data_IF_197596240013
#
_entry.id   IF_197596240013
#
_cell.length_a   1.000
_cell.length_b   1.000
_cell.length_c   1.000
_cell.angle_alpha   90.00
_cell.angle_beta   90.00
_cell.angle_gamma   90.00
#
_symmetry.space_group_name_H-M   'P 1'
#
loop_
_entity.id
_entity.type
_entity.pdbx_description
1 polymer ?
#
# COMPACT_ATOMS: atom_id res chain seq x y z
N UNK A 1 -4.24 -21.87 10.35
CA UNK A 1 -5.33 -21.57 9.59
C UNK A 1 -4.84 -20.41 8.56
N UNK A 2 -4.70 -20.35 7.37
CA UNK A 2 -4.46 -19.09 7.02
C UNK A 2 -5.46 -18.17 7.48
N UNK A 3 -4.83 -17.15 7.85
CA UNK A 3 -5.61 -15.96 8.04
C UNK A 3 -6.38 -15.05 6.74
N UNK A 4 -7.53 -15.57 6.16
CA UNK A 4 -8.19 -15.05 5.04
C UNK A 4 -7.87 -13.29 5.69
N UNK A 5 -7.09 -12.38 4.79
CA UNK A 5 -7.17 -11.41 5.09
C UNK A 5 -8.75 -10.66 4.43
N UNK A 6 -9.50 -10.30 4.97
CA UNK A 6 -10.57 -10.29 4.76
C UNK A 6 -10.62 -8.58 4.47
N UNK A 7 -10.53 -8.26 3.76
CA UNK A 7 -10.08 -6.71 3.41
C UNK A 7 -10.70 -6.30 1.81
N UNK A 8 -11.17 -5.45 1.48
CA UNK A 8 -11.80 -4.80 0.36
C UNK A 8 -11.97 -3.43 0.52
N UNK A 9 -11.98 -2.75 -1.03
CA UNK A 9 -11.47 -1.39 -0.98
C UNK A 9 -12.93 -1.08 -0.95
N UNK A 10 -13.21 0.28 -0.59
CA UNK A 10 -14.10 1.37 -0.49
C UNK A 10 -14.05 2.61 -1.13
N UNK A 11 -14.99 3.25 -1.81
CA UNK A 11 -14.82 4.93 -1.98
C UNK A 11 -14.16 5.72 -0.97
N UNK A 12 -13.03 6.36 -0.98
CA UNK A 12 -12.88 7.30 0.28
C UNK A 12 -13.54 8.91 -0.09
N UNK A 13 -14.44 8.57 -0.95
CA UNK A 13 -15.73 9.65 -1.16
C UNK A 13 -16.96 9.47 -0.65
N UNK A 14 -17.23 8.08 -0.34
CA UNK A 14 -18.39 7.18 -0.44
C UNK A 14 -19.39 8.43 0.66
N UNK A 15 -18.87 8.72 1.74
CA UNK A 15 -19.62 9.50 2.68
C UNK A 15 -20.24 10.84 1.49
N UNK A 16 -20.06 11.06 0.58
CA UNK A 16 -20.77 12.54 -0.47
C UNK A 16 -21.34 11.90 -1.99
N UNK A 17 -21.53 10.79 -1.49
CA UNK A 17 -22.40 9.54 -2.83
C UNK A 17 -23.83 10.06 -2.24
N UNK A 18 -25.28 10.54 -3.51
CA UNK A 18 -26.23 10.95 -3.00
C UNK A 18 -26.82 9.98 -2.58
N UNK A 19 -27.00 8.50 -3.13
CA UNK A 19 -27.71 7.56 -1.93
C UNK A 19 -26.98 7.60 -0.82
N UNK A 20 -26.15 7.31 -0.49
CA UNK A 20 -25.81 7.26 1.30
C UNK A 20 -25.95 9.17 2.07
N UNK A 21 -25.88 9.76 1.31
CA UNK A 21 -26.75 11.26 1.54
C UNK A 21 -27.95 11.15 2.01
N UNK A 22 -29.00 10.56 1.13
CA UNK A 22 -30.19 10.55 1.38
C UNK A 22 -30.38 9.61 2.68
N UNK A 23 -29.65 8.39 2.81
CA UNK A 23 -29.35 7.54 3.78
C UNK A 23 -29.43 7.95 5.13
N UNK A 24 -27.80 9.22 5.01
CA UNK A 24 -28.32 9.48 6.20
C UNK A 24 -29.15 10.50 6.62
N UNK A 25 -29.75 11.35 6.32
CA UNK A 25 -30.68 12.18 6.64
C UNK A 25 -31.97 11.71 6.73
N UNK A 26 -32.29 10.41 6.69
CA UNK A 26 -33.47 9.71 7.12
C UNK A 26 -32.59 8.88 8.59
N UNK A 27 -31.94 8.09 8.50
CA UNK A 27 -31.08 6.65 9.55
C UNK A 27 -30.01 7.25 10.10
N UNK A 28 -29.49 8.35 10.10
CA UNK A 28 -28.21 9.11 10.23
C UNK A 28 -26.96 8.18 10.51
N UNK A 29 -26.26 8.09 11.27
CA UNK A 29 -25.38 7.53 11.10
C UNK A 29 -25.30 5.77 11.41
N UNK A 30 -26.35 5.49 12.19
CA UNK A 30 -26.88 3.92 12.67
C UNK A 30 -27.07 3.48 10.56
N UNK A 31 -28.14 3.97 10.01
CA UNK A 31 -27.83 4.04 8.44
C UNK A 31 -26.93 3.67 7.50
N UNK A 32 -26.06 4.26 7.93
CA UNK A 32 -24.47 4.42 7.43
C UNK A 32 -23.97 2.98 7.65
N UNK A 33 -23.78 2.81 9.22
CA UNK A 33 -23.30 1.95 9.30
C UNK A 33 -23.71 0.29 9.46
N UNK A 34 -24.79 0.51 9.06
CA UNK A 34 -25.90 -0.82 8.60
C UNK A 34 -25.24 -1.34 7.26
N UNK A 35 -25.39 0.18 6.11
CA UNK A 35 -24.58 -0.21 4.68
C UNK A 35 -23.69 -0.86 4.90
N UNK A 36 -22.39 -0.15 5.63
CA UNK A 36 -21.11 -0.67 5.82
C UNK A 36 -21.35 -2.76 5.92
N UNK A 37 -21.95 -2.87 7.41
CA UNK A 37 -22.43 -3.99 7.96
C UNK A 37 -22.69 -4.80 6.84
N UNK A 38 -23.57 -4.92 5.73
CA UNK A 38 -24.29 -5.48 5.25
C UNK A 38 -23.35 -5.73 3.89
N UNK A 39 -22.22 -4.49 3.21
CA UNK A 39 -21.21 -5.04 2.49
C UNK A 39 -20.30 -5.94 3.32
N UNK A 40 -19.73 -5.59 4.45
CA UNK A 40 -18.97 -6.99 4.98
C UNK A 40 -19.87 -8.00 5.27
N UNK A 41 -21.23 -8.12 5.32
CA UNK A 41 -22.04 -9.66 5.21
C UNK A 41 -21.46 -10.18 3.83
N UNK A 42 -21.71 -9.30 2.41
CA UNK A 42 -21.72 -9.71 1.15
C UNK A 42 -20.54 -10.05 0.83
N UNK A 43 -19.04 -9.90 1.69
CA UNK A 43 -18.11 -10.22 1.57
C UNK A 43 -17.88 -11.42 1.82
N UNK A 44 -18.32 -12.07 2.85
CA UNK A 44 -18.13 -13.25 3.49
C UNK A 44 -18.28 -14.50 2.05
N UNK A 45 -19.95 -13.83 2.04
CA UNK A 45 -20.38 -15.14 0.82
C UNK A 45 -19.78 -15.58 -0.13
N UNK A 46 -19.77 -16.49 -1.26
CA UNK A 46 -19.25 -16.68 -2.26
C UNK A 46 -19.15 -15.96 -3.61
N UNK A 47 -20.73 -15.48 -3.47
CA UNK A 47 -21.26 -15.15 -4.71
C UNK A 47 -21.68 -13.83 -4.45
N UNK A 48 -21.34 -12.99 -3.10
CA UNK A 48 -21.23 -11.46 -3.08
C UNK A 48 -22.77 -10.77 -2.92
N UNK A 49 -24.25 -12.08 -2.07
CA UNK A 49 -25.30 -12.14 -2.38
C UNK A 49 -25.48 -12.65 -0.49
N UNK A 50 -26.43 -11.88 -0.56
CA UNK A 50 -27.38 -11.81 0.75
C UNK A 50 -28.87 -12.29 0.68
N UNK A 51 -29.25 -13.69 1.39
CA UNK A 51 -30.71 -14.20 1.67
C UNK A 51 -31.21 -12.85 2.19
N UNK A 52 -32.81 -12.28 1.74
CA UNK A 52 -33.43 -11.25 1.99
C UNK A 52 -34.49 -11.70 3.26
N UNK A 53 -33.63 -12.35 4.26
CA UNK A 53 -34.38 -12.31 5.29
C UNK A 53 -33.96 -11.28 6.95
N UNK A 54 -34.77 -10.26 6.47
CA UNK A 54 -34.49 -8.97 7.28
C UNK A 54 -34.31 -9.45 8.66
N UNK A 55 -35.33 -10.54 9.29
CA UNK A 55 -35.06 -10.95 10.80
C UNK A 55 -33.76 -11.74 11.28
N UNK A 56 -33.44 -12.33 10.11
CA UNK A 56 -31.79 -13.22 10.94
C UNK A 56 -30.76 -11.49 10.37
N UNK A 57 -30.77 -10.65 9.75
CA UNK A 57 -30.11 -9.96 9.71
C UNK A 57 -30.15 -9.31 10.52
N UNK A 58 -31.36 -8.57 11.05
CA UNK A 58 -31.05 -8.18 12.18
C UNK A 58 -30.81 -8.55 13.46
N UNK A 59 -30.86 -10.12 13.75
CA UNK A 59 -30.71 -10.49 14.91
C UNK A 59 -28.96 -10.75 14.50
N UNK A 60 -28.11 -11.00 13.70
CA UNK A 60 -27.03 -11.02 13.20
C UNK A 60 -25.61 -9.74 13.30
N UNK A 61 -27.12 -8.66 13.14
CA UNK A 61 -25.99 -6.83 12.96
C UNK A 61 -26.31 -6.41 14.44
N UNK A 62 -27.41 -6.97 15.26
CA UNK A 62 -27.85 -6.03 16.55
C UNK A 62 -28.51 -4.87 16.07
N UNK A 63 -29.32 -4.91 14.79
CA UNK A 63 -30.18 -3.99 14.41
C UNK A 63 -31.60 -4.00 14.17
N UNK A 64 -32.22 -2.79 14.54
CA UNK A 64 -33.88 -3.46 13.59
C UNK A 64 -33.89 -3.27 12.33
N UNK A 65 -35.17 -5.15 12.26
CA UNK A 65 -35.37 -5.13 10.57
C UNK A 65 -35.91 -4.24 10.09
N UNK A 66 -36.45 -3.31 10.49
CA UNK A 66 -36.99 -2.43 10.16
C UNK A 66 -36.37 -1.12 8.92
N UNK A 67 -35.28 -1.08 9.84
CA UNK A 67 -34.84 -0.24 9.34
C UNK A 67 -33.44 -1.40 8.81
N UNK A 68 -32.73 -2.44 8.87
CA UNK A 68 -32.06 -2.81 7.33
C UNK A 68 -33.16 -3.40 6.37
N UNK A 69 -34.48 -3.36 6.24
CA UNK A 69 -35.26 -3.47 5.57
C UNK A 69 -35.56 -2.43 4.15
N UNK A 70 -35.40 -1.13 5.10
CA UNK A 70 -35.61 0.29 4.49
C UNK A 70 -34.01 0.43 3.68
N UNK A 71 -33.00 0.59 4.43
CA UNK A 71 -31.72 0.62 3.93
C UNK A 71 -31.35 -0.29 2.90
N UNK A 72 -32.07 -1.38 2.64
CA UNK A 72 -32.05 -2.41 1.11
C UNK A 72 -32.90 -2.16 0.29
N UNK A 73 -34.10 -1.58 0.51
CA UNK A 73 -35.13 -1.16 -0.25
C UNK A 73 -35.24 -0.04 -0.66
N UNK A 74 -35.07 1.18 -0.36
CA UNK A 74 -35.31 2.18 -0.51
C UNK A 74 -34.01 3.39 -0.40
N UNK A 75 -33.46 3.33 -0.50
CA UNK A 75 -31.86 3.95 -1.30
C UNK A 75 -31.26 3.97 -2.10
N UNK A 76 -31.89 2.50 -3.16
CA UNK A 76 -31.24 1.78 -4.58
C UNK A 76 -29.41 1.69 -4.12
N UNK A 77 -29.00 1.65 -2.82
CA UNK A 77 -27.84 0.85 -2.84
C UNK A 77 -27.70 -0.77 -3.06
N UNK A 78 -28.86 -1.16 -3.19
CA UNK A 78 -28.58 -2.60 -3.51
C UNK A 78 -29.53 -3.39 -4.54
N UNK A 79 -29.81 -4.22 -5.31
CA UNK A 79 -30.53 -4.59 -6.10
C UNK A 79 -30.79 -6.34 -5.69
N UNK A 80 -31.94 -6.84 -6.69
CA UNK A 80 -32.37 -8.24 -6.09
C UNK A 80 -32.28 -9.16 -7.50
N UNK A 81 -31.69 -10.62 -6.64
CA UNK A 81 -31.53 -11.27 -7.62
C UNK A 81 -33.31 -11.82 -8.55
N UNK A 82 -33.32 -12.15 -9.72
CA UNK A 82 -34.78 -12.53 -10.57
C UNK A 82 -34.80 -12.94 -9.78
N UNK A 83 -35.25 -14.06 -8.62
CA UNK A 83 -36.08 -14.41 -8.18
C UNK A 83 -36.32 -14.02 -6.53
N UNK A 84 -36.31 -12.56 -6.73
CA UNK A 84 -36.53 -12.01 -5.38
C UNK A 84 -35.63 -12.59 -3.88
N UNK A 85 -35.28 -13.47 -3.72
CA UNK A 85 -34.80 -14.33 -2.55
C UNK A 85 -33.73 -13.64 -2.70
N UNK A 86 -32.48 -12.88 -2.94
CA UNK A 86 -31.65 -12.45 -2.62
C UNK A 86 -31.10 -11.10 -2.86
N UNK A 87 -30.26 -10.51 -2.45
CA UNK A 87 -30.13 -8.80 -2.65
C UNK A 87 -28.04 -8.94 -2.77
N UNK A 88 -27.95 -8.11 -3.97
CA UNK A 88 -26.68 -7.68 -3.78
C UNK A 88 -26.15 -6.20 -3.99
N UNK A 89 -24.88 -5.64 -4.04
CA UNK A 89 -24.90 -4.17 -3.88
C UNK A 89 -24.06 -4.35 -5.91
N UNK A 90 -24.31 -4.25 -7.24
CA UNK A 90 -23.73 -3.59 -8.13
C UNK A 90 -22.91 -3.14 -7.93
N UNK A 91 -22.65 -1.95 -7.16
CA UNK A 91 -21.38 -1.21 -7.57
C UNK A 91 -20.14 -1.93 -6.52
N UNK A 92 -20.18 -2.87 -5.11
CA UNK A 92 -19.79 -3.70 -4.60
C UNK A 92 -18.95 -4.99 -5.80
N UNK A 93 -20.34 -5.49 -5.98
CA UNK A 93 -20.21 -6.60 -7.41
C UNK A 93 -18.84 -6.55 -8.20
N UNK A 94 -18.78 -5.14 -8.77
CA UNK A 94 -17.92 -4.68 -9.89
C UNK A 94 -16.57 -4.44 -9.34
N UNK A 95 -16.53 -3.38 -8.24
CA UNK A 95 -15.39 -3.88 -7.45
C UNK A 95 -14.65 -5.00 -7.09
N UNK A 96 -15.27 -6.10 -6.56
CA UNK A 96 -15.21 -7.23 -6.30
C UNK A 96 -14.42 -8.16 -7.76
N UNK A 97 -15.31 -7.95 -8.68
CA UNK A 97 -14.74 -8.82 -10.17
C UNK A 97 -13.60 -8.19 -10.31
N UNK A 98 -13.11 -6.68 -10.22
CA UNK A 98 -11.69 -6.43 -10.48
C UNK A 98 -10.76 -7.33 -10.05
N UNK A 99 -11.13 -7.04 -8.27
CA UNK A 99 -10.29 -7.28 -7.35
C UNK A 99 -9.54 -8.77 -7.75
N UNK A 100 -11.22 -10.24 -7.82
CA UNK A 100 -11.30 -11.46 -8.47
C UNK A 100 -9.74 -11.88 -9.09
N UNK A 101 -10.50 -10.93 -10.86
CA UNK A 101 -9.81 -11.08 -11.59
C UNK A 101 -8.20 -10.60 -11.73
N UNK A 102 -7.70 -9.76 -10.58
CA UNK A 102 -6.49 -9.48 -10.47
C UNK A 102 -5.51 -10.78 -9.35
N UNK A 103 -7.01 -11.13 -8.65
CA UNK A 103 -5.94 -12.50 -8.26
C UNK A 103 -6.19 -13.67 -8.46
N UNK A 104 -6.68 -14.03 -9.48
CA UNK A 104 -6.79 -15.04 -10.05
C UNK A 104 -6.06 -14.68 -11.55
N UNK A 105 -5.29 -13.97 -11.89
CA UNK A 105 -4.53 -13.48 -12.92
C UNK A 105 -2.85 -13.81 -12.47
N UNK A 106 -2.82 -13.46 -10.62
CA UNK A 106 -1.73 -13.40 -9.90
C UNK A 106 -1.13 -14.91 -9.47
N UNK A 107 -2.45 -15.72 -9.01
CA UNK A 107 -2.29 -16.98 -9.11
C UNK A 107 -1.87 -18.15 -10.70
N UNK A 108 -2.72 -17.87 -11.72
CA UNK A 108 -2.51 -18.13 -12.67
C UNK A 108 -1.04 -18.39 -13.11
N UNK A 109 -0.40 -17.19 -12.92
CA UNK A 109 0.91 -16.53 -13.26
C UNK A 109 1.61 -17.41 -12.00
N UNK A 110 1.55 -17.73 -10.91
CA UNK A 110 2.12 -18.22 -9.93
C UNK A 110 2.62 -19.73 -9.93
N UNK A 111 1.21 -20.08 -10.74
CA UNK A 111 1.13 -21.64 -11.04
C UNK A 111 1.99 -22.24 -12.31
N UNK A 112 1.76 -21.21 -13.25
CA UNK A 112 2.96 -21.41 -14.48
C UNK A 112 4.42 -21.08 -14.13
N UNK A 113 4.38 -20.29 -13.37
CA UNK A 113 5.86 -20.10 -13.16
C UNK A 113 6.55 -21.69 -11.53
N UNK A 114 5.79 -21.82 -11.08
CA UNK A 114 5.86 -22.92 -10.23
C UNK A 114 5.62 -24.31 -10.91
N UNK A 115 5.26 -24.53 -12.33
CA UNK A 115 5.06 -25.26 -13.15
C UNK A 115 6.64 -25.35 -14.08
N UNK A 116 7.07 -24.12 -13.86
CA UNK A 116 8.36 -24.06 -15.16
C UNK A 116 9.34 -24.50 -14.16
N UNK A 117 9.31 -24.17 -12.80
CA UNK A 117 10.74 -24.37 -11.98
C UNK A 117 10.72 -26.18 -11.76
N UNK A 118 9.71 -26.56 -11.46
CA UNK A 118 9.42 -27.92 -10.99
C UNK A 118 9.54 -28.74 -12.25
N UNK A 119 8.58 -28.71 -13.18
CA UNK A 119 7.97 -29.33 -14.22
C UNK A 119 8.83 -30.40 -15.13
N UNK A 120 10.36 -30.04 -14.66
CA UNK A 120 11.39 -31.24 -14.94
C UNK A 120 11.99 -31.96 -14.09
N UNK A 121 12.17 -31.74 -12.91
CA UNK A 121 12.77 -32.19 -11.79
C UNK A 121 12.01 -32.54 -10.24
N UNK A 122 10.86 -32.59 -10.75
CA UNK A 122 10.12 -33.13 -9.31
C UNK A 122 10.42 -34.59 -9.15
N UNK A 123 11.37 -34.46 -7.83
CA UNK A 123 11.64 -35.72 -7.26
C UNK A 123 10.42 -36.27 -5.94
N UNK A 124 9.48 -35.07 -5.79
CA UNK A 124 8.17 -35.38 -4.93
C UNK A 124 6.75 -35.10 -5.32
N UNK A 125 6.31 -36.36 -5.60
CA UNK A 125 4.60 -35.46 -5.96
C UNK A 125 4.08 -35.17 -4.64
N UNK A 126 3.62 -33.97 -4.68
CA UNK A 126 2.45 -34.21 -3.26
C UNK A 126 1.46 -34.89 -3.07
N UNK A 127 1.45 -35.46 -2.25
CA UNK A 127 0.04 -36.83 -1.56
C UNK A 127 -1.40 -35.62 -1.74
N UNK A 128 -1.87 -35.75 -1.76
CA UNK A 128 -3.10 -34.95 -2.15
C UNK A 128 -3.92 -34.49 -0.94
N UNK A 129 -3.29 -34.82 0.62
CA UNK A 129 -4.00 -34.78 1.30
C UNK A 129 -3.61 -33.49 2.70
N UNK A 130 -2.07 -33.17 2.43
CA UNK A 130 -2.10 -32.21 3.74
C UNK A 130 -1.28 -30.83 3.02
N UNK A 131 -1.86 -29.57 2.71
CA UNK A 131 -1.24 -28.69 2.42
C UNK A 131 -0.80 -27.85 3.86
N UNK A 132 0.22 -28.78 3.88
CA UNK A 132 1.25 -27.69 5.26
C UNK A 132 2.73 -28.14 4.92
N UNK A 133 3.22 -27.62 3.79
CA UNK A 133 4.36 -27.84 3.31
C UNK A 133 5.08 -26.68 4.16
N UNK A 134 5.02 -26.37 4.92
CA UNK A 134 6.13 -24.73 5.08
C UNK A 134 7.75 -25.43 4.57
N UNK A 135 8.45 -24.86 4.10
CA UNK A 135 9.55 -25.16 3.45
C UNK A 135 10.60 -24.32 5.00
N UNK A 136 10.75 -25.14 5.76
CA UNK A 136 11.99 -24.75 6.64
C UNK A 136 12.94 -24.78 5.92
N UNK A 137 14.37 -23.88 5.57
CA UNK A 137 15.34 -23.83 5.48
C UNK A 137 16.35 -24.92 5.94
N UNK A 138 16.88 -25.98 4.93
CA UNK A 138 17.56 -26.86 5.97
C UNK A 138 18.67 -26.29 6.10
N UNK A 139 19.41 -26.50 7.27
CA UNK A 139 20.71 -25.76 7.57
C UNK A 139 21.37 -26.84 6.93
N UNK A 140 22.18 -26.50 5.81
CA UNK A 140 23.51 -27.57 5.73
C UNK A 140 24.23 -26.46 4.65
N UNK A 141 25.50 -25.64 5.62
CA UNK A 141 26.70 -25.84 4.87
C UNK A 141 27.63 -26.87 4.29
N UNK A 142 27.87 -27.47 3.36
CA UNK A 142 28.63 -28.70 2.73
C UNK A 142 28.55 -28.49 1.14
N UNK A 143 29.95 -27.90 0.84
CA UNK A 143 30.66 -28.29 -0.70
C UNK A 143 30.19 -29.65 -1.46
N UNK A 144 30.40 -29.45 -2.37
CA UNK A 144 31.04 -30.14 -3.15
C UNK A 144 30.29 -31.87 -3.46
N UNK A 145 29.88 -32.10 -4.63
CA UNK A 145 30.42 -32.89 -6.08
C UNK A 145 29.48 -32.62 -7.39
N UNK A 146 30.40 -32.61 -7.86
CA UNK A 146 30.09 -33.43 -9.87
C UNK A 146 29.71 -34.88 -9.65
N UNK A 147 28.20 -34.50 -10.05
CA UNK A 147 27.45 -35.94 -11.23
C UNK A 147 27.25 -35.25 -12.34
N UNK A 148 27.88 -35.80 -13.62
CA UNK A 148 27.17 -36.13 -14.71
C UNK A 148 25.75 -36.48 -15.01
N UNK A 149 24.76 -34.99 -15.69
CA UNK A 149 23.98 -35.44 -16.37
C UNK A 149 24.18 -35.50 -18.26
N UNK A 150 24.15 -36.86 -18.57
CA UNK A 150 23.77 -37.50 -20.15
C UNK A 150 22.95 -36.43 -21.09
N UNK A 151 23.50 -36.65 -22.09
CA UNK A 151 22.89 -36.34 -23.39
C UNK A 151 21.58 -35.64 -23.63
N UNK A 152 21.42 -34.54 -23.81
CA UNK A 152 20.25 -33.84 -24.91
C UNK A 152 20.87 -33.41 -25.96
N UNK A 153 20.58 -33.44 -26.89
CA UNK A 153 21.21 -32.64 -28.48
C UNK A 153 20.23 -31.75 -28.70
N UNK A 154 21.46 -30.79 -28.24
CA UNK A 154 20.16 -29.52 -28.96
C UNK A 154 21.50 -28.33 -29.61
N UNK A 155 21.99 -28.18 -31.02
CA UNK A 155 22.48 -27.43 -31.88
C UNK A 155 23.36 -26.75 -31.04
N UNK A 156 24.77 -27.23 -32.20
CA UNK A 156 25.94 -26.43 -31.89
C UNK A 156 25.68 -25.01 -32.50
N UNK A 157 26.45 -24.25 -31.54
CA UNK A 157 26.35 -23.24 -31.87
C UNK A 157 28.06 -22.64 -31.24
N UNK A 158 28.45 -22.86 -32.19
CA UNK A 158 30.28 -22.96 -30.71
C UNK A 158 30.67 -21.55 -30.48
N UNK A 159 30.10 -21.20 -29.13
CA UNK A 159 30.78 -19.86 -28.63
C UNK A 159 32.24 -19.68 -28.34
N UNK A 160 32.78 -19.54 -28.79
CA UNK A 160 34.42 -19.63 -28.83
C UNK A 160 34.44 -18.85 -26.93
N UNK A 161 34.84 -20.14 -25.89
CA UNK A 161 35.70 -18.92 -25.07
C UNK A 161 36.27 -18.18 -25.26
N UNK A 162 36.31 -16.98 -24.96
CA UNK A 162 36.83 -15.26 -24.96
C UNK A 162 37.92 -16.29 -23.86
N UNK A 163 39.51 -15.79 -24.17
CA UNK A 163 40.51 -16.06 -23.03
C UNK A 163 40.11 -14.92 -22.11
N UNK A 164 40.11 -15.55 -20.94
CA UNK A 164 40.16 -15.10 -19.82
C UNK A 164 40.84 -13.55 -19.80
N UNK A 165 40.23 -12.60 -19.72
CA UNK A 165 40.54 -10.90 -19.51
C UNK A 165 41.62 -10.90 -18.14
N UNK A 166 42.45 -10.12 -18.81
CA UNK A 166 43.18 -9.78 -17.03
C UNK A 166 43.33 -8.38 -16.87
N UNK A 167 43.14 -7.52 -15.90
CA UNK A 167 42.98 -6.10 -15.89
C UNK A 167 44.14 -5.97 -14.98
N UNK A 168 44.61 -4.61 -15.90
CA UNK A 168 45.56 -3.99 -14.94
C UNK A 168 45.54 -2.73 -14.11
N UNK A 169 46.15 -2.80 -12.77
CA UNK A 169 46.29 -1.93 -11.68
C UNK A 169 45.72 -0.63 -11.71
N UNK A 170 45.62 -0.10 -12.71
CA UNK A 170 45.91 1.43 -13.18
C UNK A 170 44.23 1.34 -14.11
N UNK A 171 43.52 0.14 -14.30
CA UNK A 171 42.48 -0.07 -15.61
C UNK A 171 41.10 0.91 -14.83
N UNK A 172 40.37 1.29 -15.23
CA UNK A 172 38.89 2.27 -14.68
C UNK A 172 38.46 1.07 -14.18
N UNK A 173 38.47 -0.25 -14.19
CA UNK A 173 37.75 -1.37 -14.03
C UNK A 173 38.58 -1.62 -12.90
N UNK A 174 39.67 -1.91 -12.60
CA UNK A 174 40.21 -2.47 -11.36
C UNK A 174 40.17 -1.39 -9.97
N UNK A 175 40.37 -0.30 -10.78
CA UNK A 175 40.06 1.04 -9.64
C UNK A 175 38.55 1.03 -9.17
N UNK A 176 37.89 1.10 -9.94
CA UNK A 176 36.13 0.56 -9.70
C UNK A 176 36.00 -0.41 -8.34
N UNK A 177 36.65 -1.60 -8.81
CA UNK A 177 36.88 -2.95 -8.07
C UNK A 177 37.81 -2.80 -6.86
N UNK A 178 38.69 -2.21 -6.65
CA UNK A 178 39.33 -1.62 -5.19
C UNK A 178 38.44 -0.70 -4.61
N UNK A 179 37.91 0.26 -5.21
CA UNK A 179 36.44 1.35 -4.48
C UNK A 179 35.65 0.51 -3.55
N UNK A 180 34.83 -0.77 -4.54
CA UNK A 180 33.78 -1.52 -3.89
C UNK A 180 34.22 -2.16 -2.87
N UNK A 181 35.22 -3.00 -2.77
CA UNK A 181 35.77 -3.59 -2.12
C UNK A 181 36.37 -2.81 -0.90
N UNK A 182 37.14 -1.35 -0.78
CA UNK A 182 37.57 -0.40 0.20
C UNK A 182 36.11 -0.30 1.30
N UNK A 183 35.17 -0.01 0.54
CA UNK A 183 33.75 0.77 1.14
C UNK A 183 33.28 -0.45 2.03
N UNK A 184 33.04 -1.95 1.30
CA UNK A 184 32.37 -3.45 2.03
C UNK A 184 33.58 -3.64 2.99
N UNK A 185 34.98 -3.53 2.84
CA UNK A 185 35.85 -3.69 4.03
C UNK A 185 35.86 -2.85 5.36
N UNK A 186 35.46 -1.91 5.16
CA UNK A 186 35.30 -0.20 5.63
C UNK A 186 33.98 -0.88 6.80
N UNK A 187 32.92 -1.15 6.37
CA UNK A 187 31.70 -1.56 6.43
C UNK A 187 31.75 -3.23 6.86
N UNK A 188 32.30 -4.41 6.89
CA UNK A 188 32.38 -5.21 7.36
C UNK A 188 33.79 -5.87 7.28
N UNK A 189 34.69 -5.78 8.08
CA UNK A 189 35.77 -6.17 8.64
C UNK A 189 36.19 -7.82 8.47
N UNK A 190 35.42 -8.24 8.83
CA UNK A 190 35.23 -9.68 8.49
C UNK A 190 34.69 -10.74 7.39
N UNK A 191 34.70 -9.71 6.04
CA UNK A 191 34.46 -9.63 4.83
C UNK A 191 35.55 -10.38 4.25
N UNK A 192 35.07 -11.81 3.59
CA UNK A 192 35.99 -12.61 3.22
C UNK A 192 36.48 -11.78 1.63
N UNK A 193 37.69 -11.37 1.48
CA UNK A 193 38.72 -11.35 0.28
C UNK A 193 38.56 -11.96 -1.23
N UNK A 194 38.29 -10.93 -2.09
CA UNK A 194 36.88 -11.49 -3.69
C UNK A 194 38.13 -11.66 -4.50
N UNK A 195 38.00 -12.06 -5.02
CA UNK A 195 38.83 -12.23 -6.67
C UNK A 195 38.48 -10.77 -7.07
N UNK A 196 39.58 -9.53 -7.55
CA UNK A 196 39.23 -8.39 -7.86
C UNK A 196 39.44 -8.59 -9.62
N UNK A 197 39.90 -9.24 -9.43
CA UNK A 197 40.32 -9.56 -11.42
C UNK A 197 38.53 -10.16 -11.85
N UNK A 198 37.94 -10.61 -11.20
CA UNK A 198 36.19 -11.05 -11.53
C UNK A 198 35.47 -9.96 -11.31
N UNK A 199 35.63 -9.32 -10.04
CA UNK A 199 34.85 -7.99 -10.25
C UNK A 199 35.55 -6.76 -11.26
N UNK A 200 36.48 -7.00 -11.82
CA UNK A 200 36.72 -5.65 -12.57
C UNK A 200 35.98 -6.09 -13.82
N UNK A 201 35.84 -7.62 -13.91
CA UNK A 201 35.26 -8.08 -15.21
C UNK A 201 33.71 -7.53 -15.07
N UNK A 202 32.99 -7.68 -14.02
CA UNK A 202 31.48 -7.46 -13.76
C UNK A 202 31.30 -5.99 -13.91
N UNK A 203 32.14 -5.36 -13.80
CA UNK A 203 32.04 -3.97 -13.83
C UNK A 203 32.50 -3.45 -15.21
N UNK A 204 33.21 -3.90 -15.38
CA UNK A 204 33.71 -3.96 -16.99
C UNK A 204 32.44 -4.07 -18.22
N UNK A 205 31.80 -5.34 -17.72
CA UNK A 205 30.65 -5.86 -18.14
C UNK A 205 29.12 -4.46 -18.00
N UNK A 206 29.19 -4.11 -16.54
CA UNK A 206 27.82 -2.52 -16.32
C UNK A 206 28.40 -1.41 -17.07
N UNK A 207 29.29 -1.37 -17.42
CA UNK A 207 30.30 -0.40 -18.42
C UNK A 207 30.08 -0.31 -19.83
N UNK A 208 30.35 -1.57 -20.33
CA UNK A 208 30.36 -1.90 -21.96
C UNK A 208 28.64 -2.24 -22.35
N UNK A 209 28.12 -2.79 -21.65
CA UNK A 209 27.16 -3.85 -21.90
C UNK A 209 25.58 -3.00 -21.31
N UNK A 210 26.11 -2.48 -20.18
CA UNK A 210 24.85 -2.16 -19.28
C UNK A 210 24.94 -0.42 -19.81
N UNK A 211 25.94 0.19 -20.71
CA UNK A 211 26.36 1.67 -20.97
C UNK A 211 26.61 2.35 -20.17
N UNK A 212 26.86 1.86 -18.46
CA UNK A 212 26.75 2.92 -17.63
C UNK A 212 28.03 3.55 -17.40
N UNK A 213 28.40 4.64 -17.57
CA UNK A 213 29.69 5.62 -17.12
C UNK A 213 29.99 5.08 -15.83
N UNK A 214 31.57 5.56 -15.91
CA UNK A 214 32.47 4.85 -14.79
C UNK A 214 32.17 6.12 -13.74
N UNK A 215 31.57 6.96 -13.90
CA UNK A 215 31.07 7.65 -12.84
C UNK A 215 30.14 7.50 -12.13
N UNK A 216 28.99 7.08 -12.77
CA UNK A 216 27.55 6.94 -12.31
C UNK A 216 28.12 5.08 -11.45
N UNK A 217 28.73 4.66 -12.12
CA UNK A 217 29.24 3.43 -10.99
C UNK A 217 29.42 3.44 -10.18
N UNK A 218 30.48 4.65 -9.99
CA UNK A 218 31.14 4.89 -8.71
C UNK A 218 30.11 5.64 -7.85
N UNK A 219 29.66 6.62 -8.30
CA UNK A 219 28.63 6.96 -7.19
C UNK A 219 27.20 6.12 -6.86
N UNK A 220 27.48 5.10 -7.56
CA UNK A 220 26.28 4.29 -7.23
C UNK A 220 26.99 3.00 -5.53
N UNK A 221 28.07 2.90 -6.07
CA UNK A 221 29.23 2.56 -5.10
C UNK A 221 28.93 2.75 -3.58
N UNK A 222 29.45 4.37 -3.90
CA UNK A 222 29.24 5.54 -2.44
C UNK A 222 27.72 5.35 -1.86
N UNK A 223 26.74 5.25 -3.02
CA UNK A 223 25.41 5.63 -2.41
C UNK A 223 24.78 4.05 -2.02
N UNK A 224 24.77 3.09 -2.70
CA UNK A 224 24.79 2.02 -1.82
C UNK A 224 25.86 1.28 -0.60
N UNK A 225 26.76 1.97 -0.20
CA UNK A 225 27.80 1.48 0.83
C UNK A 225 27.25 2.04 2.20
N UNK A 226 27.08 3.30 1.69
CA UNK A 226 26.33 4.71 2.89
C UNK A 226 24.56 3.87 3.45
N UNK A 227 24.31 3.80 2.34
CA UNK A 227 22.07 3.21 3.11
C UNK A 227 22.95 2.08 3.75
N UNK A 228 22.34 1.80 4.80
CA UNK A 228 22.04 0.77 5.83
C UNK A 228 21.44 -0.53 5.69
N UNK A 229 20.64 -0.08 4.88
CA UNK A 229 19.68 -0.97 3.98
C UNK A 229 20.49 -1.85 2.94
N UNK A 230 21.39 -1.42 2.12
CA UNK A 230 21.71 -1.50 0.78
C UNK A 230 23.18 -2.26 0.87
N UNK A 231 24.28 -1.19 2.48
CA UNK A 231 25.59 -2.04 2.39
C UNK A 231 25.40 -3.84 2.95
N UNK A 232 24.51 -3.95 3.54
CA UNK A 232 24.47 -5.15 4.32
C UNK A 232 23.90 -6.02 2.94
N UNK A 233 23.35 -5.85 2.01
CA UNK A 233 22.98 -6.27 0.97
C UNK A 233 24.05 -6.45 -0.29
N UNK A 234 24.81 -5.23 -1.01
CA UNK A 234 25.45 -5.18 -2.02
C UNK A 234 26.97 -5.54 -1.34
N UNK A 235 27.38 -7.49 -1.51
CA UNK A 235 28.31 -7.62 -0.77
C UNK A 235 29.32 -7.56 -2.06
N UNK A 236 28.96 -7.79 -3.27
CA UNK A 236 29.65 -8.23 -4.62
C UNK A 236 29.40 -6.72 -5.98
N UNK A 237 29.81 -7.14 -6.78
CA UNK A 237 29.67 -6.56 -8.64
C UNK A 237 28.48 -7.29 -8.86
N UNK A 238 28.23 -8.34 -9.24
CA UNK A 238 27.40 -9.16 -9.28
C UNK A 238 26.19 -8.71 -8.67
N UNK A 239 25.94 -8.72 -7.50
CA UNK A 239 24.83 -7.93 -7.02
C UNK A 239 24.47 -6.66 -7.66
N UNK A 240 25.82 -5.69 -7.21
CA UNK A 240 25.31 -4.28 -7.76
C UNK A 240 24.65 -4.19 -8.65
N UNK A 241 25.33 -4.90 -9.86
CA UNK A 241 24.90 -4.68 -11.15
C UNK A 241 23.30 -5.18 -11.55
N UNK A 242 23.06 -6.51 -10.61
CA UNK A 242 21.41 -7.00 -10.39
C UNK A 242 20.43 -6.12 -9.99
N UNK A 243 20.94 -5.17 -9.11
CA UNK A 243 20.22 -4.49 -7.94
C UNK A 243 19.97 -3.19 -8.47
N UNK A 244 21.06 -2.54 -9.50
CA UNK A 244 21.24 -1.29 -9.92
C UNK A 244 19.85 -0.61 -10.12
N UNK A 245 19.43 -1.02 -11.45
CA UNK A 245 17.91 0.26 -11.40
C UNK A 245 17.25 -0.01 -10.16
N UNK A 246 17.03 -0.67 -9.21
CA UNK A 246 16.07 -0.68 -8.19
C UNK A 246 16.72 0.62 -7.03
N UNK A 247 18.37 0.30 -7.10
CA UNK A 247 18.96 1.04 -6.19
C UNK A 247 19.05 2.74 -6.98
N UNK A 248 18.96 2.88 -8.37
CA UNK A 248 19.02 3.90 -9.08
C UNK A 248 17.41 4.89 -8.78
N UNK A 249 15.81 4.20 -9.02
CA UNK A 249 15.13 4.16 -8.94
C UNK A 249 15.18 4.82 -7.07
N UNK A 250 15.07 3.81 -6.18
CA UNK A 250 15.42 4.47 -4.93
C UNK A 250 16.37 6.00 -4.25
N UNK A 251 17.13 5.63 -5.03
CA UNK A 251 18.44 6.79 -5.17
C UNK A 251 17.59 8.56 -5.45
N UNK A 252 16.94 8.16 -6.30
CA UNK A 252 16.29 9.41 -7.05
C UNK A 252 14.93 9.55 -6.45
N UNK A 253 14.70 8.32 -5.64
CA UNK A 253 13.06 9.09 -5.14
C UNK A 253 13.10 9.65 -3.71
N UNK A 254 14.34 9.46 -2.91
CA UNK A 254 14.97 9.86 -1.79
C UNK A 254 15.58 11.37 -2.20
N UNK A 255 16.40 11.94 -3.50
CA UNK A 255 16.40 12.87 -3.83
C UNK A 255 14.92 14.27 -4.11
N UNK A 256 14.22 13.18 -4.63
CA UNK A 256 13.08 13.84 -4.97
C UNK A 256 12.47 14.44 -2.97
N UNK A 257 12.32 13.69 -2.29
CA UNK A 257 11.92 13.73 -1.02
C UNK A 257 12.56 14.96 -0.25
N UNK A 258 13.85 14.84 -0.24
CA UNK A 258 14.55 16.04 0.23
C UNK A 258 14.21 17.57 -0.47
N UNK A 259 14.50 17.67 -1.66
CA UNK A 259 13.52 18.65 -2.40
C UNK A 259 12.41 19.13 -2.05
N UNK A 260 11.29 18.08 -1.75
CA UNK A 260 9.93 18.36 -1.43
C UNK A 260 10.13 18.61 0.11
N UNK A 261 10.65 18.38 0.84
CA UNK A 261 11.12 19.05 2.40
C UNK A 261 11.32 20.52 2.49
N UNK A 262 12.74 20.25 1.40
CA UNK A 262 13.39 21.80 1.64
C UNK A 262 11.53 23.10 0.60
N UNK A 263 11.47 22.51 0.08
CA UNK A 263 9.84 23.32 -0.04
C UNK A 263 8.62 23.16 0.92
N UNK A 264 9.47 23.31 2.19
CA UNK A 264 8.63 23.51 3.33
C UNK A 264 7.49 24.76 2.90
N UNK A 265 5.93 24.38 2.86
CA UNK A 265 5.01 25.15 3.08
C UNK A 265 5.47 26.73 3.50
N UNK A 266 5.34 27.89 3.02
CA UNK A 266 5.43 29.09 4.12
C UNK A 266 4.47 28.71 5.24
N UNK A 267 4.69 28.75 6.59
CA UNK A 267 3.99 27.92 7.71
C UNK A 267 3.57 29.29 7.45
N UNK A 268 2.13 29.82 7.48
CA UNK A 268 1.41 30.50 7.89
C UNK A 268 1.52 31.50 9.42
N UNK A 269 2.38 32.11 9.22
CA UNK A 269 2.53 32.80 11.30
C UNK A 269 1.31 33.77 11.07
N UNK A 270 0.15 33.42 11.65
CA UNK A 270 -0.77 34.37 11.95
C UNK A 270 -0.03 35.39 13.29
N UNK A 271 -0.30 36.43 12.98
CA UNK A 271 0.00 37.28 14.37
C UNK A 271 -0.70 37.20 15.61
N UNK A 272 0.11 36.86 16.57
CA UNK A 272 -0.63 36.62 17.89
C UNK A 272 -1.78 37.96 18.20
N UNK A 273 -2.91 37.46 18.01
CA UNK A 273 -4.15 38.37 18.35
C UNK A 273 -3.94 39.09 19.32
N UNK A 274 -4.16 40.51 19.71
CA UNK A 274 -4.09 41.47 20.92
C UNK A 274 -4.71 40.56 22.44
N UNK A 275 -5.84 39.82 22.16
CA UNK A 275 -6.55 38.84 23.43
C UNK A 275 -5.94 38.15 23.46
N UNK A 276 -4.43 37.78 22.93
CA UNK A 276 -3.88 36.72 23.64
C UNK A 276 -2.28 37.54 24.20
N UNK A 277 -2.24 38.75 24.47
CA UNK A 277 -1.06 38.86 24.24
C UNK A 277 -1.25 39.05 26.25
N UNK A 278 0.13 38.80 27.23
CA UNK A 278 0.22 39.15 28.47
C UNK A 278 -0.61 40.58 29.06
N UNK A 279 -1.35 40.51 29.66
CA UNK A 279 -1.86 42.11 30.16
C UNK A 279 -2.90 42.90 29.40
N UNK A 280 -3.61 41.98 27.87
CA UNK A 280 -4.69 42.31 27.70
C UNK A 280 -5.55 42.66 28.35
N UNK A 281 -6.23 44.17 28.22
CA UNK A 281 -7.43 44.69 28.98
C UNK A 281 -8.48 44.64 27.86
N UNK A 282 -9.50 44.32 27.60
CA UNK A 282 -10.85 44.44 26.47
C UNK A 282 -11.26 46.12 27.11
N UNK A 283 -11.20 47.12 26.01
CA UNK A 283 -12.19 48.32 26.00
C UNK A 283 -13.88 48.10 26.31
N UNK A 284 -13.87 48.13 27.65
CA UNK A 284 -15.17 48.37 27.67
C UNK A 284 -16.04 49.60 27.50
N UNK A 285 -16.43 49.70 25.90
CA UNK A 285 -17.67 50.53 25.94
C UNK A 285 -18.27 50.44 26.83
N UNK A 286 -18.67 51.06 27.33
CA UNK A 286 -20.45 50.95 28.20
C UNK A 286 -21.36 51.36 27.45
N UNK A 287 -22.37 49.95 27.35
CA UNK A 287 -23.86 49.92 26.15
C UNK A 287 -24.27 51.91 26.57
N UNK A 288 -24.56 52.61 25.74
CA UNK A 288 -24.87 53.79 25.79
C UNK A 288 -26.39 53.63 25.88
N UNK A 289 -27.10 54.49 26.68
CA UNK A 289 -28.45 54.41 27.18
C UNK A 289 -29.58 53.47 26.01
N UNK A 290 -29.41 54.30 24.81
CA UNK A 290 -30.29 53.98 24.01
C UNK A 290 -30.01 52.73 23.53
N UNK A 291 -28.60 52.16 23.56
CA UNK A 291 -28.48 50.36 23.76
C UNK A 291 -29.02 49.72 24.03
N UNK A 292 -29.22 50.22 25.71
CA UNK A 292 -29.17 49.58 26.72
C UNK A 292 -31.38 49.35 26.46
N UNK A 293 -32.24 50.50 26.09
CA UNK A 293 -33.36 50.76 25.89
C UNK A 293 -33.18 49.68 24.40
N UNK A 294 -33.16 49.51 23.53
CA UNK A 294 -32.95 48.95 22.06
C UNK A 294 -32.90 47.39 22.62
N UNK A 295 -31.92 46.80 23.30
CA UNK A 295 -31.89 45.40 23.87
C UNK A 295 -33.25 45.29 24.68
N UNK A 296 -33.93 46.16 25.64
CA UNK A 296 -34.75 46.47 26.22
C UNK A 296 -36.40 45.88 25.30
N UNK A 297 -36.25 46.53 24.65
CA UNK A 297 -37.40 46.61 23.75
C UNK A 297 -37.40 45.37 22.98
N UNK A 298 -36.25 45.03 22.66
CA UNK A 298 -36.16 43.51 21.82
C UNK A 298 -36.22 42.60 22.56
N UNK A 299 -35.77 42.41 23.89
CA UNK A 299 -36.63 41.61 25.19
C UNK A 299 -38.13 41.30 24.95
N UNK A 300 -38.80 42.75 25.43
CA UNK A 300 -40.50 42.70 25.27
C UNK A 300 -41.34 42.50 24.34
N UNK A 301 -40.50 42.37 23.28
CA UNK A 301 -40.93 41.60 22.14
C UNK A 301 -41.31 40.36 21.96
N UNK A 302 -39.52 39.85 22.25
CA UNK A 302 -39.36 38.59 22.53
C UNK A 302 -40.20 37.86 23.53
N UNK A 303 -40.91 38.75 24.22
CA UNK A 303 -41.62 37.74 25.59
C UNK A 303 -43.10 37.87 25.13
N UNK A 304 -43.53 38.84 24.62
CA UNK A 304 -44.59 38.84 23.47
C UNK A 304 -45.19 38.35 22.64
N UNK A 305 -44.39 37.65 22.52
CA UNK A 305 -44.07 37.12 20.85
C UNK A 305 -44.47 35.73 21.70
N UNK A 306 -43.51 35.27 23.07
CA UNK A 306 -43.43 33.83 23.18
C UNK A 306 -45.22 33.97 24.16
N UNK A 307 -45.78 34.41 24.50
CA UNK A 307 -47.07 34.65 25.51
C UNK A 307 -48.05 34.32 23.80
N UNK A 308 -48.19 35.47 22.93
CA UNK A 308 -49.08 35.19 22.21
C UNK A 308 -48.68 33.54 21.31
N UNK A 309 -47.64 33.05 21.45
CA UNK A 309 -47.44 31.31 20.84
C UNK A 309 -48.25 30.25 21.90
N UNK A 310 -47.91 31.14 22.83
CA UNK A 310 -48.61 29.95 23.97
C UNK A 310 -49.78 29.99 23.77
N UNK A 311 -50.31 30.86 23.62
CA UNK A 311 -52.01 30.97 23.83
C UNK A 311 -52.74 30.61 22.76
N UNK A 312 -52.07 30.53 21.57
CA UNK A 312 -52.66 30.39 20.14
C UNK A 312 -52.21 28.33 19.92
N UNK A 313 -51.80 27.86 21.16
CA UNK A 313 -51.34 26.63 21.48
C UNK A 313 -52.45 26.31 22.32
N UNK A 314 -53.60 26.60 23.03
CA UNK A 314 -54.18 26.00 23.83
C UNK A 314 -55.71 25.93 23.37
N UNK A 315 -55.60 26.83 22.20
CA UNK A 315 -57.50 26.32 21.60
C UNK A 315 -57.14 25.19 20.47
#
# INVERSE_FOLDING_TARGET
MRVSTSYFSHDSNARNDEKLIRLRMKHGAAGYGVFFMLLERLRDEANYTSIKDYNVIAFDLRVDASLIKDVVENFGLFAFTDDGKCFYSESFNARMSLMDAAKNKRAAAGKKGAAKRWGNDAIAKPSENNSNAIAKPSESDGNKTNKTKLNKNKTNTTRQKSASRTFAEDSEEYKSALHLWGRIETNNPDAKAPDLQKWADELRLMHERDERPWDKIGRMIDWCQDDDFWQANILSPVKLRKQYDQMAAKANANAKQVKQQSYGRPRRQEDNPAWMQPGYTPESKPATPEAKASINAGLDQLKAMREAKANASTD
#
